data_IF_666963886527
#
_entry.id   IF_666963886527
#
_cell.length_a   1.000
_cell.length_b   1.000
_cell.length_c   1.000
_cell.angle_alpha   90.00
_cell.angle_beta   90.00
_cell.angle_gamma   90.00
#
_symmetry.space_group_name_H-M   'P 1'
#
loop_
_entity.id
_entity.type
_entity.pdbx_description
1 polymer ?
#
# COMPACT_ATOMS: atom_id res chain seq x y z
N UNK A 1 -8.73 7.70 -14.61
CA UNK A 1 -9.04 9.30 -13.91
C UNK A 1 -8.03 10.30 -15.07
N UNK A 2 -9.09 11.41 -15.02
CA UNK A 2 -8.54 12.44 -15.55
C UNK A 2 -8.01 13.81 -15.07
N UNK A 3 -7.37 13.15 -13.68
CA UNK A 3 -6.16 14.33 -12.91
C UNK A 3 -7.22 15.11 -12.26
N UNK A 4 -8.57 15.29 -12.33
CA UNK A 4 -8.97 16.43 -12.26
C UNK A 4 -9.48 15.99 -10.28
N UNK A 5 -8.62 16.47 -9.76
CA UNK A 5 -9.25 17.18 -8.32
C UNK A 5 -10.01 18.43 -8.17
N UNK A 6 -11.04 18.50 -7.15
CA UNK A 6 -12.31 19.33 -7.40
C UNK A 6 -12.75 19.77 -5.46
N UNK A 7 -13.44 20.67 -5.67
CA UNK A 7 -14.24 21.09 -4.28
C UNK A 7 -12.73 21.44 -3.63
N UNK A 8 -13.15 21.26 -1.83
CA UNK A 8 -12.22 21.32 -0.87
C UNK A 8 -11.08 20.45 -1.32
N UNK A 9 -10.94 19.41 -1.65
CA UNK A 9 -9.89 18.88 -2.23
C UNK A 9 -8.92 19.54 -2.84
N UNK A 10 -8.91 20.73 -3.95
CA UNK A 10 -7.96 21.89 -4.19
C UNK A 10 -7.40 22.73 -3.41
N UNK A 11 -8.16 23.01 -2.18
CA UNK A 11 -8.26 24.55 -1.13
C UNK A 11 -6.98 23.88 -0.42
N UNK A 12 -5.92 24.69 -0.07
CA UNK A 12 -5.08 24.67 1.57
C UNK A 12 -5.69 24.82 2.74
N UNK A 13 -6.34 25.86 2.53
CA UNK A 13 -7.61 25.98 3.91
C UNK A 13 -8.60 25.31 4.43
N UNK A 14 -9.13 24.60 2.99
CA UNK A 14 -10.26 23.52 3.45
C UNK A 14 -9.87 22.23 4.12
N UNK A 15 -8.28 22.08 4.16
CA UNK A 15 -7.81 20.52 4.67
C UNK A 15 -7.51 20.17 3.11
N UNK A 16 -7.47 20.15 1.79
CA UNK A 16 -7.42 19.79 0.88
C UNK A 16 -5.92 18.98 0.37
N UNK A 17 -5.64 18.33 -0.23
CA UNK A 17 -4.56 17.32 -0.91
C UNK A 17 -4.94 16.20 -0.78
N UNK A 18 -4.19 15.35 -1.53
CA UNK A 18 -4.54 13.64 -1.72
C UNK A 18 -3.78 13.20 -0.30
N UNK A 19 -2.82 13.58 0.30
CA UNK A 19 -1.90 12.75 1.68
C UNK A 19 -2.96 12.92 2.24
N UNK A 20 -3.84 13.74 2.55
CA UNK A 20 -4.88 13.71 3.79
C UNK A 20 -6.13 13.03 3.07
N UNK A 21 -6.81 13.04 1.60
CA UNK A 21 -7.68 12.74 0.92
C UNK A 21 -7.86 11.10 1.07
N UNK A 22 -6.96 10.61 0.52
CA UNK A 22 -6.73 9.35 -0.18
C UNK A 22 -5.81 8.41 0.86
N UNK A 23 -4.32 9.44 1.05
CA UNK A 23 -3.43 8.89 1.59
C UNK A 23 -3.73 8.28 3.17
N UNK A 24 -4.88 8.88 3.75
CA UNK A 24 -5.21 8.44 5.50
C UNK A 24 -5.82 7.31 4.92
N UNK A 25 -6.63 6.81 3.96
CA UNK A 25 -7.07 5.71 3.83
C UNK A 25 -6.04 4.78 3.84
N UNK A 26 -5.08 4.24 2.49
CA UNK A 26 -4.02 3.69 2.17
C UNK A 26 -2.72 3.15 3.58
N UNK A 27 -2.43 4.58 4.19
CA UNK A 27 -1.51 4.06 5.22
C UNK A 27 -2.41 3.96 6.03
N UNK A 28 -3.72 3.90 6.87
CA UNK A 28 -4.60 3.14 8.13
C UNK A 28 -4.43 1.59 7.43
N UNK A 29 -5.15 1.20 6.27
CA UNK A 29 -4.81 0.27 5.37
C UNK A 29 -3.64 -0.66 5.53
N UNK A 30 -2.65 0.24 5.56
CA UNK A 30 -0.94 -1.00 5.94
C UNK A 30 -0.62 -0.81 7.23
N UNK A 31 -1.26 -0.06 8.13
CA UNK A 31 -0.86 -0.16 9.50
C UNK A 31 -1.71 -1.01 10.38
N UNK A 32 -3.10 -1.56 9.78
CA UNK A 32 -4.06 -2.54 9.77
C UNK A 32 -3.36 -3.67 9.56
N UNK A 33 -2.80 -3.76 8.11
CA UNK A 33 -2.36 -5.39 8.03
C UNK A 33 -1.18 -5.99 8.45
N UNK A 34 -0.21 -4.63 8.95
CA UNK A 34 0.89 -4.99 9.10
C UNK A 34 0.99 -4.89 11.10
N UNK A 35 1.12 -6.46 11.52
CA UNK A 35 1.40 -5.66 13.25
C UNK A 35 2.94 -5.90 13.42
N UNK A 36 3.36 -4.41 13.40
CA UNK A 36 4.50 -3.95 13.81
C UNK A 36 4.58 -2.55 14.09
N UNK A 37 5.09 -1.91 15.21
CA UNK A 37 5.68 -1.03 15.09
C UNK A 37 6.53 -0.21 12.99
N UNK A 38 5.85 1.14 13.14
CA UNK A 38 6.53 1.96 11.97
C UNK A 38 8.06 2.51 12.89
N UNK A 39 8.73 1.82 11.86
CA UNK A 39 10.48 2.05 12.37
C UNK A 39 10.90 3.56 11.83
N UNK A 40 10.35 3.71 10.44
CA UNK A 40 10.98 5.39 10.01
C UNK A 40 9.76 5.15 8.49
N UNK A 41 9.68 6.50 8.58
CA UNK A 41 8.96 7.30 7.10
C UNK A 41 10.15 8.09 6.14
N UNK A 42 10.15 7.73 4.81
CA UNK A 42 10.53 8.39 4.37
C UNK A 42 9.19 8.39 3.38
N UNK A 43 9.37 9.78 2.25
CA UNK A 43 8.09 10.32 1.60
C UNK A 43 8.65 11.24 0.65
N UNK A 44 8.18 11.60 -0.53
CA UNK A 44 7.90 12.17 -1.48
C UNK A 44 6.49 12.60 -2.06
N UNK A 45 6.16 14.16 -1.63
CA UNK A 45 4.76 14.88 -1.74
C UNK A 45 5.38 16.07 -2.50
N UNK A 46 4.03 15.96 -3.59
CA UNK A 46 4.37 17.71 -4.55
C UNK A 46 3.01 17.73 -5.05
N UNK A 47 2.99 19.33 -5.48
CA UNK A 47 2.20 19.91 -5.85
C UNK A 47 2.25 20.02 -7.89
N UNK A 48 1.95 18.70 -8.53
CA UNK A 48 2.52 18.74 -9.63
C UNK A 48 1.96 19.48 -10.74
N UNK A 49 0.30 19.59 -10.76
CA UNK A 49 -0.74 20.07 -11.23
C UNK A 49 -1.37 21.07 -10.48
N UNK A 50 -1.72 20.76 -9.03
CA UNK A 50 -2.61 21.87 -8.33
C UNK A 50 -1.34 22.61 -7.85
N UNK A 51 -1.49 24.08 -7.51
CA UNK A 51 -0.84 25.08 -7.18
C UNK A 51 -0.67 25.12 -5.43
N UNK A 52 -1.66 24.66 -4.71
CA UNK A 52 -2.19 24.68 -3.30
C UNK A 52 -1.65 23.71 -2.32
N UNK A 53 -2.18 22.36 -2.90
CA UNK A 53 -2.25 21.10 -2.38
C UNK A 53 -1.29 20.21 -3.02
N UNK A 54 -1.33 19.08 -2.49
CA UNK A 54 -0.61 17.94 -3.25
C UNK A 54 -1.36 16.85 -4.22
N UNK A 55 -1.08 16.63 -5.13
CA UNK A 55 -1.40 15.43 -6.19
C UNK A 55 -0.89 14.37 -6.42
N UNK A 56 0.31 14.50 -5.38
CA UNK A 56 1.12 13.42 -5.97
C UNK A 56 1.79 13.44 -4.13
N UNK A 57 1.80 12.13 -3.99
CA UNK A 57 2.57 11.53 -2.79
C UNK A 57 3.36 9.96 -2.67
N UNK A 58 4.50 9.57 -2.36
CA UNK A 58 4.83 8.40 -2.43
C UNK A 58 5.60 8.40 -1.32
N UNK A 59 5.38 7.17 -0.42
CA UNK A 59 5.66 7.16 1.20
C UNK A 59 6.42 5.74 1.09
N UNK A 60 7.06 5.11 1.76
CA UNK A 60 7.91 4.61 2.11
C UNK A 60 7.63 3.93 3.51
N UNK A 61 7.58 3.20 3.99
CA UNK A 61 7.38 3.22 5.66
C UNK A 61 8.65 1.47 5.51
N UNK A 62 9.37 1.37 6.74
CA UNK A 62 9.76 0.62 7.26
C UNK A 62 9.48 -0.13 8.86
N UNK A 63 9.55 -0.82 8.88
CA UNK A 63 8.87 -1.52 10.48
C UNK A 63 9.78 -2.48 11.10
N UNK A 64 9.79 -2.42 12.63
CA UNK A 64 10.65 -3.15 13.34
C UNK A 64 11.15 -4.39 13.29
N UNK A 65 10.05 -4.92 12.67
CA UNK A 65 9.96 -6.31 12.33
C UNK A 65 10.71 -6.83 10.43
N UNK A 66 11.23 -5.97 10.08
CA UNK A 66 11.97 -5.89 9.01
C UNK A 66 11.02 -6.00 7.52
N UNK A 67 9.95 -6.01 7.81
CA UNK A 67 9.18 -5.44 6.66
C UNK A 67 8.93 -4.24 6.00
N UNK A 68 8.49 -3.75 4.61
CA UNK A 68 8.94 -2.56 4.05
C UNK A 68 7.10 -2.16 3.28
N UNK A 69 6.47 -1.43 3.29
CA UNK A 69 5.30 -1.10 2.58
C UNK A 69 5.65 0.30 1.87
N UNK A 70 5.09 0.61 0.47
CA UNK A 70 5.28 1.30 -0.44
C UNK A 70 3.67 2.07 -0.64
N UNK A 71 3.60 3.32 -0.75
CA UNK A 71 2.50 3.62 -0.90
C UNK A 71 2.47 4.90 -1.89
N UNK A 72 1.93 4.82 -3.14
CA UNK A 72 2.10 5.75 -4.27
C UNK A 72 0.41 6.22 -4.64
N UNK A 73 0.97 7.35 -4.68
CA UNK A 73 -0.45 7.93 -5.08
C UNK A 73 -0.49 9.07 -6.19
N UNK A 74 -0.59 9.66 -7.72
CA UNK A 74 -0.63 10.55 -8.35
C UNK A 74 -2.04 10.90 -9.20
N UNK A 75 -3.02 12.05 -8.86
CA UNK A 75 -3.86 12.29 -9.60
C UNK A 75 -4.03 11.98 -11.30
N UNK A 76 -2.79 12.22 -11.88
CA UNK A 76 -2.61 12.79 -12.80
C UNK A 76 -2.21 11.45 -13.70
N UNK A 77 -1.70 10.49 -13.35
CA UNK A 77 -1.38 9.26 -13.61
C UNK A 77 -2.43 8.84 -14.67
N UNK A 78 -2.37 8.16 -15.80
CA UNK A 78 -2.93 7.62 -16.95
C UNK A 78 -2.96 6.03 -16.86
N UNK A 79 -4.13 5.18 -16.72
CA UNK A 79 -3.66 4.19 -17.46
C UNK A 79 -4.97 3.56 -18.49
N UNK A 80 -4.79 2.63 -19.31
CA UNK A 80 -5.71 1.83 -19.79
C UNK A 80 -6.42 0.59 -18.95
N UNK A 81 -5.67 0.38 -18.11
CA UNK A 81 -6.54 -0.22 -16.47
C UNK A 81 -7.04 0.27 -15.69
N UNK A 82 -8.74 0.20 -16.30
CA UNK A 82 -9.33 1.09 -15.39
C UNK A 82 -9.71 0.82 -13.71
N UNK A 83 -9.31 -0.24 -13.50
CA UNK A 83 -9.39 -1.06 -12.17
C UNK A 83 -8.06 0.00 -11.11
N UNK A 84 -6.95 0.04 -11.74
CA UNK A 84 -5.64 0.46 -10.98
C UNK A 84 -5.67 2.14 -10.71
N UNK A 85 -6.75 2.64 -11.66
CA UNK A 85 -7.40 3.67 -10.77
C UNK A 85 -8.33 4.16 -9.11
N UNK A 86 -8.41 2.83 -8.81
CA UNK A 86 -9.29 2.63 -7.81
C UNK A 86 -8.63 1.83 -7.09
N UNK A 87 -7.55 1.38 -7.06
CA UNK A 87 -6.55 0.51 -6.23
C UNK A 87 -5.81 -0.67 -6.53
N UNK A 88 -4.79 -0.85 -6.97
CA UNK A 88 -3.63 -1.93 -6.93
C UNK A 88 -2.90 -2.45 -5.57
N UNK A 89 -2.87 -3.19 -5.77
CA UNK A 89 -2.23 -3.76 -4.24
C UNK A 89 -1.51 -5.26 -4.83
N UNK A 90 -0.18 -4.69 -4.20
CA UNK A 90 0.83 -5.58 -4.59
C UNK A 90 1.76 -6.22 -3.22
N UNK A 91 1.72 -7.55 -2.93
CA UNK A 91 2.15 -7.91 -1.65
C UNK A 91 3.26 -9.33 -1.76
N UNK A 92 4.39 -8.62 -1.98
CA UNK A 92 5.39 -9.95 -2.13
C UNK A 92 6.38 -10.20 -0.68
N UNK A 93 6.29 -11.25 -1.15
CA UNK A 93 7.20 -12.76 0.35
C UNK A 93 7.60 -13.39 -0.57
N UNK A 94 8.56 -14.30 0.36
CA UNK A 94 9.37 -15.47 0.21
C UNK A 94 8.52 -16.83 -0.31
N UNK A 95 7.36 -16.88 0.17
CA UNK A 95 6.34 -17.80 0.16
C UNK A 95 5.60 -17.48 -1.46
N UNK A 96 5.42 -15.87 -2.34
CA UNK A 96 4.76 -16.14 -3.14
C UNK A 96 4.71 -14.47 -3.30
N UNK A 97 3.76 -14.36 -4.41
CA UNK A 97 2.99 -13.05 -4.46
C UNK A 97 1.33 -13.01 -4.48
N UNK A 98 0.99 -12.21 -3.59
CA UNK A 98 -0.69 -11.49 -4.30
C UNK A 98 -0.75 -10.33 -4.63
N UNK A 99 -1.62 -10.12 -5.83
CA UNK A 99 -1.78 -8.96 -6.58
C UNK A 99 -3.11 -8.86 -6.79
N UNK A 100 -4.13 -7.48 -6.56
CA UNK A 100 -5.10 -7.51 -6.73
C UNK A 100 -5.63 -5.86 -7.31
N UNK A 101 -6.59 -5.32 -7.85
CA UNK A 101 -7.04 -4.34 -8.51
C UNK A 101 -8.56 -4.56 -8.43
N UNK A 102 -8.99 -3.00 -8.13
CA UNK A 102 -9.73 -2.95 -7.91
C UNK A 102 -10.52 -2.56 -6.51
N UNK A 103 -11.66 -1.96 -6.43
CA UNK A 103 -13.12 -1.82 -4.64
C UNK A 103 -13.57 -3.47 -5.13
N UNK A 104 -13.74 -3.80 -6.25
CA UNK A 104 -14.06 -5.43 -6.50
C UNK A 104 -12.89 -6.27 -6.59
N UNK A 105 -12.28 -6.85 -5.28
CA UNK A 105 -10.81 -7.21 -6.06
C UNK A 105 -10.94 -8.32 -6.81
N UNK A 106 -9.81 -8.32 -8.27
CA UNK A 106 -9.73 -9.35 -9.14
C UNK A 106 -8.09 -9.10 -9.03
N UNK A 107 -7.70 -10.62 -8.68
CA UNK A 107 -6.23 -10.57 -8.83
C UNK A 107 -6.18 -12.34 -8.51
N UNK A 108 -5.25 -12.69 -7.66
CA UNK A 108 -4.63 -14.43 -7.77
C UNK A 108 -3.48 -14.01 -6.40
N UNK A 109 -3.51 -14.97 -5.70
CA UNK A 109 -2.41 -15.55 -5.01
C UNK A 109 -1.19 -16.64 -6.06
N UNK A 110 -0.06 -16.07 -6.41
CA UNK A 110 0.92 -16.80 -6.74
C UNK A 110 1.88 -17.58 -5.33
N UNK A 111 1.58 -18.81 -5.54
CA UNK A 111 3.16 -19.41 -4.10
C UNK A 111 4.02 -20.54 -4.64
N UNK A 112 5.09 -20.71 -3.83
CA UNK A 112 6.44 -21.72 -4.50
C UNK A 112 5.41 -22.60 -3.58
N UNK A 113 5.47 -24.06 -4.38
CA UNK A 113 5.43 -25.02 -3.81
C UNK A 113 6.23 -25.41 -2.61
N UNK A 114 7.37 -24.58 -2.98
CA UNK A 114 8.38 -24.98 -1.30
C UNK A 114 9.52 -23.44 -1.52
N UNK A 115 10.14 -23.24 -0.11
CA UNK A 115 10.81 -22.23 -0.23
C UNK A 115 12.23 -22.95 -1.02
N UNK A 116 12.63 -22.10 -1.85
CA UNK A 116 13.70 -21.35 -2.85
C UNK A 116 14.96 -21.09 -1.67
N UNK A 117 15.76 -21.84 -1.13
CA UNK A 117 17.26 -21.97 -0.24
C UNK A 117 18.03 -21.83 -1.05
N UNK A 118 18.24 -21.58 -1.91
CA UNK A 118 19.78 -21.60 -2.93
C UNK A 118 19.84 -20.53 -3.91
N UNK A 119 20.65 -19.46 -3.55
CA UNK A 119 20.97 -18.67 -4.18
C UNK A 119 20.96 -18.50 -5.52
N UNK A 120 21.01 -19.82 -6.48
CA UNK A 120 21.46 -20.45 -7.81
C UNK A 120 22.80 -20.93 -7.92
N UNK A 121 22.72 -21.83 -8.51
CA UNK A 121 24.05 -22.90 -9.11
C UNK A 121 24.73 -22.06 -9.68
N UNK A 122 25.84 -22.06 -10.38
CA UNK A 122 27.04 -21.51 -11.54
C UNK A 122 26.16 -22.43 -12.77
N UNK A 123 25.94 -21.58 -13.90
CA UNK A 123 25.09 -22.49 -15.13
C UNK A 123 26.09 -22.93 -15.69
N UNK A 124 26.48 -23.80 -16.21
CA UNK A 124 27.32 -24.14 -17.58
C UNK A 124 26.83 -23.52 -18.73
N UNK A 125 27.40 -22.45 -18.80
CA UNK A 125 26.99 -22.15 -20.14
C UNK A 125 27.84 -22.77 -21.26
N UNK A 126 27.56 -23.74 -22.27
CA UNK A 126 27.22 -24.24 -23.32
C UNK A 126 28.28 -23.03 -23.85
N UNK A 127 29.12 -23.72 -24.82
CA UNK A 127 29.81 -23.14 -26.04
C UNK A 127 29.54 -20.96 -26.04
N UNK A 128 30.26 -20.68 -24.54
CA UNK A 128 30.82 -19.77 -24.14
C UNK A 128 29.95 -18.24 -24.52
N UNK A 129 28.49 -18.53 -24.23
CA UNK A 129 27.51 -17.10 -24.15
C UNK A 129 27.51 -16.94 -22.89
N UNK A 130 27.23 -15.03 -22.75
CA UNK A 130 26.47 -14.76 -21.61
C UNK A 130 25.34 -15.45 -21.21
N UNK A 131 24.98 -15.99 -20.45
CA UNK A 131 23.32 -16.17 -19.86
C UNK A 131 22.68 -14.71 -19.69
N UNK A 132 21.42 -14.35 -20.11
CA UNK A 132 20.45 -13.51 -19.95
C UNK A 132 19.18 -13.62 -19.45
N UNK A 133 18.88 -14.81 -18.90
CA UNK A 133 17.84 -14.62 -17.90
C UNK A 133 18.16 -15.85 -16.86
N UNK A 134 17.67 -15.49 -15.44
CA UNK A 134 17.56 -16.11 -14.37
C UNK A 134 16.88 -17.71 -14.69
N UNK A 135 16.48 -18.09 -15.67
CA UNK A 135 15.97 -19.14 -16.08
C UNK A 135 14.69 -19.43 -16.04
N UNK A 136 14.07 -20.42 -16.05
CA UNK A 136 12.81 -20.63 -16.23
C UNK A 136 12.29 -21.07 -14.86
N UNK A 137 11.26 -21.15 -14.15
CA UNK A 137 10.69 -21.94 -13.07
C UNK A 137 10.84 -23.43 -12.91
N UNK A 138 10.98 -24.30 -12.22
CA UNK A 138 11.10 -25.33 -12.50
C UNK A 138 9.78 -25.94 -12.68
N UNK A 139 9.30 -27.50 -13.36
CA UNK A 139 7.69 -27.55 -13.55
C UNK A 139 6.76 -27.83 -11.83
N UNK A 140 5.92 -27.08 -11.71
CA UNK A 140 5.13 -27.63 -10.67
C UNK A 140 5.61 -26.87 -9.07
N UNK A 141 6.78 -25.70 -9.45
CA UNK A 141 7.02 -24.83 -8.39
C UNK A 141 6.28 -23.89 -8.16
N UNK A 142 5.70 -23.01 -9.00
CA UNK A 142 4.60 -22.27 -8.99
C UNK A 142 2.90 -22.82 -8.95
N UNK A 143 2.28 -22.38 -8.23
CA UNK A 143 1.17 -22.49 -7.45
C UNK A 143 0.25 -21.17 -7.75
N UNK A 144 -0.83 -21.57 -8.31
CA UNK A 144 -1.93 -19.98 -8.54
C UNK A 144 -3.40 -20.42 -7.81
N UNK A 145 -3.55 -19.94 -7.05
CA UNK A 145 -4.91 -19.38 -6.07
C UNK A 145 -5.54 -18.63 -6.57
N UNK A 146 -7.17 -18.70 -6.28
CA UNK A 146 -7.66 -17.71 -6.28
C UNK A 146 -8.15 -16.57 -5.18
N UNK A 147 -8.12 -15.28 -5.41
CA UNK A 147 -8.26 -14.80 -3.73
C UNK A 147 -9.47 -15.26 -3.23
N UNK A 148 -9.33 -15.37 -2.00
CA UNK A 148 -10.47 -15.36 -0.89
C UNK A 148 -11.44 -14.04 -1.16
N UNK A 149 -12.77 -14.91 -0.95
CA UNK A 149 -13.80 -13.52 -1.29
C UNK A 149 -14.30 -13.24 0.18
N UNK A 150 -13.87 -11.94 0.74
CA UNK A 150 -14.48 -11.46 1.89
C UNK A 150 -15.94 -10.40 1.57
N UNK A 151 -16.67 -10.66 2.01
CA UNK A 151 -18.03 -10.10 2.13
C UNK A 151 -18.14 -9.11 3.66
N UNK A 152 -18.39 -7.54 3.27
CA UNK A 152 -18.15 -6.90 4.24
C UNK A 152 -19.49 -5.99 3.31
N UNK A 153 -20.16 -5.30 4.85
CA UNK A 153 -21.67 -4.17 4.08
C UNK A 153 -20.69 -2.81 4.89
N UNK A 154 -21.14 -1.94 4.17
CA UNK A 154 -20.82 -0.37 5.63
C UNK A 154 -21.53 -0.39 6.78
N UNK A 155 -22.54 -0.88 6.81
CA UNK A 155 -23.79 -1.29 7.64
C UNK A 155 -23.25 -2.01 8.70
N UNK A 156 -22.28 -2.86 8.69
CA UNK A 156 -21.13 -3.27 9.85
C UNK A 156 -20.76 -2.41 10.54
N UNK A 157 -20.11 -1.65 10.13
CA UNK A 157 -19.72 -0.19 10.76
C UNK A 157 -20.52 0.21 11.71
N UNK A 158 -21.32 0.73 11.07
CA UNK A 158 -22.83 1.37 11.99
C UNK A 158 -23.29 0.40 12.88
N UNK A 159 -23.19 -0.42 12.95
CA UNK A 159 -23.75 -2.18 13.92
C UNK A 159 -22.87 -1.99 14.67
N UNK A 160 -21.57 -2.01 14.60
CA UNK A 160 -20.19 -1.57 15.78
C UNK A 160 -20.33 -0.66 16.24
N UNK A 161 -20.31 0.24 15.47
CA UNK A 161 -20.38 1.77 16.79
C UNK A 161 -21.60 1.60 17.43
N UNK A 162 -22.93 1.46 17.23
CA UNK A 162 -24.26 1.11 18.02
C UNK A 162 -23.89 0.62 19.17
N UNK A 163 -23.47 -0.74 18.77
CA UNK A 163 -22.78 -1.68 19.71
C UNK A 163 -21.94 -1.29 21.22
N UNK A 164 -20.58 -0.98 20.70
CA UNK A 164 -20.18 -0.36 21.16
C UNK A 164 -20.72 1.10 21.91
N UNK A 165 -21.26 1.70 21.28
CA UNK A 165 -21.81 3.14 21.97
C UNK A 165 -22.78 2.22 23.60
N UNK A 166 -23.36 1.33 23.09
CA UNK A 166 -24.10 0.58 24.45
C UNK A 166 -23.29 -0.50 25.35
N UNK A 167 -21.79 -0.21 25.34
CA UNK A 167 -21.16 -0.98 25.82
C UNK A 167 -21.01 -2.59 25.83
N UNK A 168 -21.49 -2.56 24.45
CA UNK A 168 -21.81 -4.04 23.85
C UNK A 168 -20.65 -4.61 23.13
N UNK A 169 -20.07 -4.23 22.94
CA UNK A 169 -18.62 -4.68 22.00
C UNK A 169 -17.49 -3.43 22.10
N UNK A 170 -16.44 -3.58 21.77
CA UNK A 170 -15.37 -2.49 21.47
C UNK A 170 -15.47 -2.05 19.85
N UNK A 171 -15.24 -0.59 20.11
CA UNK A 171 -15.48 0.08 18.83
C UNK A 171 -14.16 -0.38 17.83
N UNK A 172 -14.52 -0.74 16.72
CA UNK A 172 -13.85 -1.01 15.40
C UNK A 172 -12.43 -0.26 14.84
N UNK A 173 -12.82 1.05 15.07
CA UNK A 173 -12.01 2.33 14.71
C UNK A 173 -11.50 2.67 15.86
N UNK A 174 -10.31 2.51 17.12
CA UNK A 174 -10.13 3.36 17.70
C UNK A 174 -9.57 4.44 17.62
N UNK A 175 -9.55 5.51 18.69
CA UNK A 175 -8.77 6.79 18.73
C UNK A 175 -7.36 7.00 18.45
N UNK A 176 -6.77 5.83 18.58
CA UNK A 176 -5.14 5.38 18.88
C UNK A 176 -4.36 5.32 17.56
N UNK A 177 -5.89 4.70 17.03
CA UNK A 177 -5.18 3.94 15.10
C UNK A 177 -5.17 5.13 14.56
N UNK A 178 -6.15 6.20 14.68
CA UNK A 178 -6.25 7.30 13.70
C UNK A 178 -5.39 8.61 14.20
N UNK A 179 -5.04 8.61 15.38
CA UNK A 179 -3.92 9.32 15.60
C UNK A 179 -2.45 8.83 15.42
N UNK A 180 -2.16 7.29 15.08
CA UNK A 180 -1.36 6.61 14.71
C UNK A 180 -1.11 7.35 13.19
N UNK A 181 -2.13 7.14 12.31
CA UNK A 181 -2.08 7.61 10.60
C UNK A 181 -2.03 8.82 10.87
N UNK A 182 -2.45 9.63 11.52
CA UNK A 182 -2.19 11.50 11.17
C UNK A 182 -0.97 11.93 12.01
N UNK A 183 -0.21 11.28 12.69
CA UNK A 183 1.41 11.33 12.91
C UNK A 183 1.76 10.67 12.21
N UNK A 184 1.65 9.78 11.54
CA UNK A 184 2.41 9.08 9.81
C UNK A 184 2.43 10.05 8.94
N UNK A 185 1.45 10.74 8.58
CA UNK A 185 1.16 11.82 7.40
C UNK A 185 2.14 12.74 7.74
N UNK A 186 1.81 13.34 9.50
CA UNK A 186 2.96 14.59 10.06
C UNK A 186 4.51 14.33 9.30
N UNK A 187 4.80 12.81 9.86
CA UNK A 187 5.83 12.09 9.23
C UNK A 187 6.33 12.29 8.04
N UNK A 188 5.07 12.03 7.05
CA UNK A 188 5.46 12.17 5.65
C UNK A 188 5.96 13.22 5.21
N UNK A 189 5.09 14.59 5.13
CA UNK A 189 5.28 15.73 5.09
C UNK A 189 6.62 16.34 5.97
N UNK A 190 6.94 15.71 6.87
CA UNK A 190 8.34 16.39 7.35
C UNK A 190 10.16 15.22 6.56
N UNK A 191 9.41 14.53 6.20
CA UNK A 191 10.54 13.28 5.47
C UNK A 191 10.54 14.32 4.02
N UNK A 192 9.54 14.78 3.44
CA UNK A 192 9.11 15.43 2.19
C UNK A 192 9.91 16.69 2.07
N UNK A 193 9.64 17.45 2.85
CA UNK A 193 10.26 18.90 3.07
C UNK A 193 11.58 18.85 3.71
N UNK A 194 12.33 17.69 4.05
CA UNK A 194 13.52 17.53 4.93
C UNK A 194 14.75 17.13 3.52
N UNK A 195 13.93 16.17 2.79
CA UNK A 195 14.76 15.03 2.09
C UNK A 195 15.32 13.98 2.92
N UNK A 196 14.88 13.60 3.56
CA UNK A 196 15.81 12.65 4.85
C UNK A 196 14.32 11.52 5.25
N UNK A 197 14.88 10.35 6.09
CA UNK A 197 13.83 9.50 6.32
C UNK A 197 13.31 9.93 7.58
N UNK A 198 12.80 10.00 8.11
CA UNK A 198 11.95 10.52 9.85
C UNK A 198 11.90 9.15 10.47
N UNK A 199 12.38 9.03 12.04
CA UNK A 199 12.20 7.98 13.18
C UNK A 199 10.73 8.17 13.40
N UNK A 200 10.19 7.23 13.44
CA UNK A 200 8.62 7.15 13.79
C UNK A 200 8.71 6.12 15.31
N UNK A 201 8.03 6.51 16.44
CA UNK A 201 7.67 5.51 17.06
C UNK A 201 6.07 5.75 17.84
#
# INVERSE_FOLDING_TARGET
YNGNMHDWHVYKSEGGGMLYDWGVHLIDQILWMIDSPVKSVYADVRDVINQEVDDYFHIILRFYNGLTADIELGTYYLSTKSDWFERHWYVGGDKGVMELDGFHPKGNIVRTSHLLTEVGKKRATGDGGPTRSFGTPEPGLILTEPLPIANTEHADYFRNYIAAWNGEAEFLVKIDEVRRSLRLMDAARESAETGFAVAFE
#
